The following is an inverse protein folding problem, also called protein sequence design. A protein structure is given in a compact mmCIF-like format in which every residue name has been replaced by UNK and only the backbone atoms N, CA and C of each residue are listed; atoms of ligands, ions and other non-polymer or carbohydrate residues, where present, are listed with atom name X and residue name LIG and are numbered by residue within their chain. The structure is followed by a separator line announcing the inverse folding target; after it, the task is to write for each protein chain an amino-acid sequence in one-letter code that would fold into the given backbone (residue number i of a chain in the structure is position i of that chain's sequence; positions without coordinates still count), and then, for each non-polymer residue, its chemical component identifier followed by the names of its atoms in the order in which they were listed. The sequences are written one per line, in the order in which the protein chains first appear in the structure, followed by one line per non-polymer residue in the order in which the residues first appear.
data_IF_078883854815
#
_entry.id   IF_078883854815
#
_cell.length_a   1.000
_cell.length_b   1.000
_cell.length_c   1.000
_cell.angle_alpha   90.00
_cell.angle_beta   90.00
_cell.angle_gamma   90.00
#
_symmetry.space_group_name_H-M   'P 1'
#
loop_
_entity.id
_entity.type
_entity.pdbx_description
1 polymer ?
#
# COMPACT_ATOMS: atom_id res chain seq x y z
N UNK A 1 -17.34 12.04 -9.72
CA UNK A 1 -15.79 12.52 -9.45
C UNK A 1 -15.29 13.71 -8.82
N UNK A 2 -15.54 14.80 -9.74
CA UNK A 2 -15.25 16.26 -9.24
C UNK A 2 -15.48 16.41 -8.13
N UNK A 3 -16.89 16.54 -7.22
CA UNK A 3 -16.84 17.38 -6.00
C UNK A 3 -16.09 16.36 -4.67
N UNK A 4 -15.67 14.97 -4.84
CA UNK A 4 -15.24 14.21 -4.20
C UNK A 4 -12.99 14.87 -4.28
N UNK A 5 -12.69 15.42 -5.71
CA UNK A 5 -11.20 15.61 -5.70
C UNK A 5 -11.39 17.50 -5.69
N UNK A 6 -12.34 17.97 -5.69
CA UNK A 6 -12.43 19.11 -4.94
C UNK A 6 -12.30 19.63 -2.78
N UNK A 7 -13.32 18.90 -2.58
CA UNK A 7 -13.60 18.78 -1.48
C UNK A 7 -12.44 18.33 -0.25
N UNK A 8 -12.11 19.02 0.65
CA UNK A 8 -10.97 18.93 1.53
C UNK A 8 -11.30 18.99 2.88
N UNK A 9 -10.39 18.00 3.60
CA UNK A 9 -10.55 17.92 5.66
C UNK A 9 -10.74 16.72 5.75
N UNK A 10 -11.24 15.94 4.33
CA UNK A 10 -11.31 14.47 4.95
C UNK A 10 -11.80 13.78 4.29
N UNK A 11 -11.76 12.37 4.59
CA UNK A 11 -11.74 11.20 2.78
C UNK A 11 -13.28 11.30 2.35
N UNK A 12 -13.50 10.66 1.56
CA UNK A 12 -14.47 11.21 0.27
C UNK A 12 -15.22 9.78 0.37
N UNK A 13 -16.49 9.25 0.37
CA UNK A 13 -16.61 7.75 -0.24
C UNK A 13 -17.58 7.90 -0.86
N UNK A 14 -17.79 7.53 -2.08
CA UNK A 14 -18.79 7.83 -3.24
C UNK A 14 -19.71 6.10 -3.28
N UNK A 15 -20.79 6.55 -3.56
CA UNK A 15 -21.91 5.38 -3.12
C UNK A 15 -22.72 5.03 -4.25
N UNK A 16 -21.63 3.97 -5.10
CA UNK A 16 -21.78 4.02 -6.96
C UNK A 16 -22.94 2.86 -6.72
N UNK A 17 -24.20 3.08 -7.20
CA UNK A 17 -25.44 2.27 -7.44
C UNK A 17 -25.15 1.69 -8.85
N UNK A 18 -25.26 0.43 -8.95
CA UNK A 18 -25.43 -0.64 -10.02
C UNK A 18 -25.61 -1.62 -10.66
N UNK A 19 -25.90 -1.97 -11.14
CA UNK A 19 -26.72 -3.23 -11.51
C UNK A 19 -25.59 -4.63 -11.90
N UNK A 20 -25.78 -5.60 -10.84
CA UNK A 20 -25.42 -6.77 -11.12
C UNK A 20 -25.40 -7.23 -12.32
N UNK A 21 -24.21 -7.77 -13.34
CA UNK A 21 -24.65 -8.20 -14.45
C UNK A 21 -25.17 -7.68 -15.44
N UNK A 22 -24.90 -5.70 -15.60
CA UNK A 22 -25.62 -4.98 -16.31
C UNK A 22 -25.06 -5.28 -18.32
N UNK A 23 -26.22 -5.58 -18.47
CA UNK A 23 -25.80 -5.90 -20.21
C UNK A 23 -25.64 -7.16 -20.55
N UNK A 24 -25.72 -7.64 -19.94
CA UNK A 24 -25.32 -9.31 -19.96
C UNK A 24 -26.78 -10.02 -20.18
N UNK A 25 -27.98 -9.17 -20.48
CA UNK A 25 -29.05 -10.39 -20.72
C UNK A 25 -30.16 -10.31 -19.20
N UNK A 26 -31.34 -10.99 -19.83
CA UNK A 26 -32.07 -11.35 -19.30
C UNK A 26 -31.74 -12.23 -17.81
N UNK A 27 -30.89 -13.10 -17.98
CA UNK A 27 -30.10 -14.24 -17.63
C UNK A 27 -29.54 -14.16 -16.68
N UNK A 28 -28.83 -12.86 -16.50
CA UNK A 28 -27.74 -12.03 -15.31
C UNK A 28 -28.06 -10.96 -14.88
N UNK A 29 -28.57 -9.96 -15.84
CA UNK A 29 -28.91 -8.93 -15.41
C UNK A 29 -30.23 -8.71 -13.71
N UNK A 30 -29.24 -7.86 -12.68
CA UNK A 30 -30.36 -8.07 -11.94
C UNK A 30 -30.68 -9.49 -10.86
N UNK A 31 -30.34 -10.08 -11.49
CA UNK A 31 -30.32 -12.21 -11.24
C UNK A 31 -28.86 -12.39 -9.48
N UNK A 32 -29.75 -12.65 -8.41
CA UNK A 32 -29.26 -13.33 -7.69
C UNK A 32 -28.58 -14.86 -8.07
N UNK A 33 -28.28 -14.99 -9.35
CA UNK A 33 -27.60 -16.13 -9.71
C UNK A 33 -26.49 -16.44 -9.15
N UNK A 34 -26.49 -17.58 -8.60
CA UNK A 34 -25.12 -18.37 -7.87
C UNK A 34 -23.62 -17.92 -8.51
N UNK A 35 -22.88 -17.73 -7.61
CA UNK A 35 -21.73 -17.36 -8.78
C UNK A 35 -20.85 -18.33 -9.46
N UNK A 36 -21.85 -19.70 -9.98
CA UNK A 36 -21.53 -20.94 -10.60
C UNK A 36 -21.71 -20.72 -11.74
N UNK A 37 -22.71 -20.11 -12.47
CA UNK A 37 -23.04 -19.57 -13.92
C UNK A 37 -22.14 -19.16 -14.61
N UNK A 38 -20.64 -20.32 -14.52
CA UNK A 38 -19.38 -19.58 -15.22
C UNK A 38 -19.41 -19.53 -16.73
N UNK A 39 -20.29 -19.62 -17.26
CA UNK A 39 -20.30 -19.36 -18.97
C UNK A 39 -21.59 -18.95 -19.52
N UNK A 40 -21.47 -17.82 -20.43
CA UNK A 40 -22.52 -17.41 -21.73
C UNK A 40 -22.83 -18.51 -22.48
N UNK A 41 -24.41 -18.84 -22.84
CA UNK A 41 -24.62 -19.85 -23.84
C UNK A 41 -24.13 -18.83 -25.16
N UNK A 42 -24.48 -19.59 -26.57
CA UNK A 42 -24.36 -18.98 -27.61
C UNK A 42 -25.54 -17.51 -27.80
N UNK A 43 -26.23 -17.46 -27.64
CA UNK A 43 -27.05 -17.02 -27.17
C UNK A 43 -27.00 -15.93 -26.17
N UNK A 44 -26.50 -15.92 -24.95
CA UNK A 44 -26.30 -14.84 -24.31
C UNK A 44 -24.70 -14.02 -25.39
N UNK A 45 -24.19 -14.50 -25.67
CA UNK A 45 -22.88 -13.96 -26.28
C UNK A 45 -23.29 -13.25 -27.44
N UNK A 46 -24.60 -13.20 -28.32
CA UNK A 46 -25.01 -12.63 -29.80
C UNK A 46 -25.52 -11.48 -29.57
N UNK A 47 -26.63 -11.61 -28.11
CA UNK A 47 -27.06 -10.69 -27.44
C UNK A 47 -26.14 -9.51 -26.95
N UNK A 48 -25.05 -10.41 -26.15
CA UNK A 48 -24.09 -9.52 -25.44
C UNK A 48 -23.69 -8.53 -26.59
N UNK A 49 -23.08 -8.81 -27.60
CA UNK A 49 -22.43 -8.32 -28.80
C UNK A 49 -23.15 -7.04 -29.67
N UNK A 50 -24.86 -7.37 -29.46
CA UNK A 50 -25.68 -6.88 -30.27
C UNK A 50 -25.73 -5.42 -29.42
N UNK A 51 -25.55 -6.11 -27.91
CA UNK A 51 -25.68 -5.02 -27.11
C UNK A 51 -24.54 -3.89 -26.97
N UNK A 52 -23.73 -4.46 -26.81
CA UNK A 52 -22.27 -3.81 -27.24
C UNK A 52 -21.97 -3.00 -28.85
N UNK A 53 -22.85 -3.80 -29.56
CA UNK A 53 -22.60 -2.97 -31.20
C UNK A 53 -21.19 -3.54 -31.59
N UNK A 54 -20.68 -4.60 -31.57
CA UNK A 54 -19.97 -4.99 -32.02
C UNK A 54 -19.62 -6.08 -33.11
N UNK A 55 -19.22 -5.67 -34.67
CA UNK A 55 -19.75 -5.95 -35.68
C UNK A 55 -18.69 -7.41 -35.85
N UNK A 56 -18.76 -8.12 -34.91
CA UNK A 56 -18.21 -9.42 -34.80
C UNK A 56 -19.52 -10.58 -35.57
N UNK A 57 -19.54 -11.21 -36.87
CA UNK A 57 -20.32 -12.19 -37.54
C UNK A 57 -21.03 -13.48 -36.45
N UNK A 58 -22.63 -13.90 -36.62
CA UNK A 58 -22.86 -14.84 -35.73
C UNK A 58 -21.67 -16.27 -36.32
N UNK A 59 -22.18 -16.36 -37.52
CA UNK A 59 -20.84 -17.27 -37.72
C UNK A 59 -19.61 -17.21 -36.61
N UNK A 60 -19.05 -16.32 -36.78
CA UNK A 60 -17.56 -15.93 -36.07
C UNK A 60 -17.82 -16.42 -34.47
N UNK A 61 -19.12 -16.70 -33.60
CA UNK A 61 -19.05 -16.79 -32.27
C UNK A 61 -19.96 -17.85 -32.48
N UNK A 62 -20.38 -18.83 -33.31
CA UNK A 62 -20.44 -19.96 -33.76
C UNK A 62 -19.21 -21.12 -33.31
N UNK A 63 -18.11 -20.71 -34.22
CA UNK A 63 -17.30 -21.36 -34.49
C UNK A 63 -16.38 -21.90 -33.12
N UNK A 64 -16.11 -20.76 -32.27
CA UNK A 64 -15.60 -21.57 -31.29
C UNK A 64 -16.63 -20.99 -29.87
N UNK A 65 -17.39 -20.83 -29.32
CA UNK A 65 -18.58 -20.35 -28.38
C UNK A 65 -17.91 -20.33 -27.00
N UNK A 66 -16.79 -20.93 -26.54
CA UNK A 66 -15.51 -20.93 -25.61
C UNK A 66 -14.95 -19.87 -25.77
N UNK A 67 -14.31 -19.57 -26.89
CA UNK A 67 -13.07 -18.32 -27.23
C UNK A 67 -13.84 -17.52 -28.08
N UNK A 68 -14.88 -16.36 -27.57
CA UNK A 68 -15.30 -15.55 -28.67
C UNK A 68 -14.14 -14.62 -29.17
N UNK A 69 -14.08 -14.06 -30.79
CA UNK A 69 -12.74 -13.36 -30.65
C UNK A 69 -12.39 -12.04 -30.06
N UNK A 70 -11.41 -11.83 -29.86
CA UNK A 70 -11.23 -10.13 -29.63
C UNK A 70 -11.86 -9.39 -30.71
N UNK A 71 -12.42 -7.73 -30.27
CA UNK A 71 -12.40 -6.80 -31.46
C UNK A 71 -11.47 -5.88 -31.24
N UNK A 72 -11.12 -5.22 -32.42
CA UNK A 72 -10.53 -3.98 -32.56
C UNK A 72 -10.83 -3.10 -33.30
N UNK A 73 -11.23 -2.53 -32.91
CA UNK A 73 -12.00 -1.35 -34.46
C UNK A 73 -11.00 -0.81 -35.17
N UNK A 74 -9.49 -1.25 -34.99
CA UNK A 74 -8.28 -0.24 -35.91
C UNK A 74 -7.69 0.83 -35.18
N UNK A 75 -6.03 1.19 -35.81
CA UNK A 75 -5.18 1.64 -35.04
C UNK A 75 -5.67 3.32 -35.21
N UNK A 76 -6.47 3.39 -36.50
CA UNK A 76 -6.85 4.48 -36.99
C UNK A 76 -8.47 5.08 -36.68
N UNK A 77 -9.25 4.55 -35.76
CA UNK A 77 -10.41 4.61 -35.47
C UNK A 77 -10.59 5.93 -34.40
N UNK A 78 -11.45 6.68 -34.68
CA UNK A 78 -11.82 7.96 -33.92
C UNK A 78 -11.81 7.66 -32.34
N UNK A 79 -12.43 6.15 -31.98
CA UNK A 79 -12.52 6.29 -30.36
C UNK A 79 -10.93 5.45 -29.84
N UNK A 80 -10.22 5.04 -30.62
CA UNK A 80 -8.97 4.97 -30.02
C UNK A 80 -8.40 6.20 -30.15
N UNK A 81 -8.12 6.89 -30.93
CA UNK A 81 -7.23 8.37 -30.91
C UNK A 81 -8.07 9.24 -29.96
N UNK A 82 -9.24 9.15 -29.79
CA UNK A 82 -9.97 9.67 -28.20
C UNK A 82 -9.05 8.94 -27.34
N UNK A 83 -9.47 7.70 -26.91
CA UNK A 83 -8.98 6.90 -25.74
C UNK A 83 -7.12 7.23 -25.74
N UNK A 84 -6.66 7.22 -26.28
CA UNK A 84 -4.86 7.90 -26.43
C UNK A 84 -4.85 9.15 -26.28
N UNK A 85 -5.69 10.15 -26.48
CA UNK A 85 -5.55 11.52 -26.27
C UNK A 85 -6.00 11.59 -24.77
N UNK A 86 -7.02 10.47 -24.10
CA UNK A 86 -7.10 11.04 -23.18
C UNK A 86 -6.46 10.62 -22.15
N UNK A 87 -5.23 9.30 -22.44
CA UNK A 87 -4.40 8.79 -21.35
C UNK A 87 -3.11 9.96 -21.50
N UNK A 88 -3.03 10.62 -22.55
CA UNK A 88 -1.97 11.12 -22.89
C UNK A 88 -1.81 12.82 -21.99
N UNK A 89 -3.09 13.27 -21.92
CA UNK A 89 -3.79 14.16 -21.03
C UNK A 89 -3.72 13.69 -19.61
N UNK A 90 -4.16 13.12 -19.09
CA UNK A 90 -3.73 12.30 -17.46
C UNK A 90 -2.53 11.45 -17.59
N UNK A 91 -1.05 11.97 -18.03
CA UNK A 91 -0.12 11.63 -17.64
C UNK A 91 0.22 10.37 -18.36
N UNK A 92 0.22 9.24 -19.17
CA UNK A 92 -0.04 8.09 -19.54
C UNK A 92 -0.96 7.13 -19.37
N UNK A 93 -0.17 5.96 -19.09
CA UNK A 93 -1.65 4.36 -19.17
C UNK A 93 -1.43 4.13 -17.60
N UNK A 94 -2.08 3.62 -16.84
CA UNK A 94 -2.30 2.92 -16.08
C UNK A 94 -3.17 1.57 -15.63
N UNK A 95 -2.64 0.41 -14.73
CA UNK A 95 -1.46 0.63 -14.29
C UNK A 95 -0.45 0.74 -14.58
N UNK A 96 1.25 0.91 -13.82
CA UNK A 96 1.97 0.53 -14.42
C UNK A 96 2.77 0.84 -13.28
N UNK A 97 3.60 -0.60 -12.98
CA UNK A 97 4.57 -0.61 -12.15
C UNK A 97 6.30 -0.20 -12.35
N UNK A 98 6.87 0.51 -11.67
CA UNK A 98 8.32 0.94 -12.01
C UNK A 98 9.07 0.23 -10.98
N UNK A 99 10.29 -0.20 -11.31
CA UNK A 99 11.09 -1.25 -10.89
C UNK A 99 12.47 -0.34 -10.91
N UNK A 100 12.35 0.71 -11.31
CA UNK A 100 13.78 1.31 -11.24
C UNK A 100 13.16 2.48 -10.65
N UNK A 101 14.66 2.63 -9.68
CA UNK A 101 14.60 3.91 -8.33
C UNK A 101 16.44 4.28 -7.89
N UNK A 102 16.05 5.29 -6.91
CA UNK A 102 17.37 6.41 -7.01
C UNK A 102 18.38 5.12 -6.79
N UNK A 103 19.47 4.92 -6.52
CA UNK A 103 20.62 4.52 -5.51
C UNK A 103 20.73 4.79 -4.56
N UNK A 104 21.03 3.94 -3.32
CA UNK A 104 20.44 4.55 -1.93
C UNK A 104 22.42 4.66 -1.69
N UNK A 105 22.76 5.43 -0.86
CA UNK A 105 24.17 5.88 -0.37
C UNK A 105 23.99 4.91 1.41
N UNK A 106 24.08 3.45 1.05
CA UNK A 106 24.17 3.05 2.92
C UNK A 106 25.11 3.58 3.77
N UNK A 107 24.63 2.84 4.64
CA UNK A 107 25.52 3.88 6.06
C UNK A 107 27.23 3.08 6.02
N UNK A 108 28.12 4.15 6.61
CA UNK A 108 28.99 3.82 6.28
C UNK A 108 29.58 2.59 7.52
N UNK A 109 30.85 1.86 7.14
CA UNK A 109 30.55 0.50 8.65
C UNK A 109 31.04 0.65 9.72
N UNK A 110 31.40 2.41 10.00
CA UNK A 110 31.45 2.68 11.29
C UNK A 110 30.38 2.98 12.02
N UNK A 111 29.04 3.20 11.04
CA UNK A 111 27.53 3.12 11.74
C UNK A 111 26.93 1.60 12.41
N UNK A 112 28.03 0.61 12.14
CA UNK A 112 27.80 -0.52 12.70
C UNK A 112 28.73 -0.94 13.83
N UNK A 113 30.00 -0.38 14.42
CA UNK A 113 31.05 -0.62 14.91
C UNK A 113 30.55 -0.83 16.71
N UNK A 114 29.44 -0.24 16.86
CA UNK A 114 29.50 -0.62 18.25
C UNK A 114 28.66 -1.98 18.19
N UNK A 115 27.24 -2.14 17.39
CA UNK A 115 26.93 -3.36 17.15
C UNK A 115 27.57 -4.48 16.74
N UNK A 116 28.53 -4.74 16.28
CA UNK A 116 29.75 -5.69 15.91
C UNK A 116 30.58 -5.88 16.71
N UNK A 117 30.96 -4.92 17.76
CA UNK A 117 31.68 -5.55 18.89
C UNK A 117 30.88 -6.01 19.54
N UNK A 118 29.36 -6.14 19.95
CA UNK A 118 28.93 -7.10 20.38
C UNK A 118 28.33 -6.70 22.52
N UNK A 119 28.16 -7.35 22.87
CA UNK A 119 27.58 -6.71 24.26
C UNK A 119 28.94 -6.70 25.88
N UNK A 120 29.78 -7.18 25.02
CA UNK A 120 30.77 -7.56 25.83
C UNK A 120 30.78 -8.19 26.98
N UNK A 121 31.16 -7.93 28.22
CA UNK A 121 30.69 -8.82 29.68
C UNK A 121 29.10 -8.68 29.99
N UNK A 122 28.59 -7.53 29.49
CA UNK A 122 27.34 -6.98 29.92
C UNK A 122 26.39 -8.21 28.76
N UNK A 123 25.82 -8.72 29.96
CA UNK A 123 24.21 -9.38 28.94
C UNK A 123 23.60 -8.01 28.35
N UNK A 124 22.61 -8.83 27.17
CA UNK A 124 21.63 -7.95 26.51
C UNK A 124 20.97 -8.86 25.36
N UNK A 125 19.81 -8.76 25.74
CA UNK A 125 18.74 -8.66 24.99
C UNK A 125 18.57 -8.98 23.33
N UNK A 126 18.88 -9.69 22.50
CA UNK A 126 18.37 -9.10 20.76
C UNK A 126 18.21 -7.99 20.58
N UNK A 127 16.98 -7.70 21.37
CA UNK A 127 15.54 -6.39 21.21
C UNK A 127 16.65 -5.51 21.40
N UNK A 128 17.35 -5.17 22.23
CA UNK A 128 18.58 -4.30 23.12
C UNK A 128 19.67 -3.89 21.91
N UNK A 129 20.52 -4.90 21.58
CA UNK A 129 20.68 -5.16 20.59
C UNK A 129 20.77 -4.08 19.11
N UNK A 130 19.07 -4.98 19.14
CA UNK A 130 18.40 -4.61 17.34
C UNK A 130 18.50 -2.93 17.68
N UNK A 131 17.72 -2.52 18.90
CA UNK A 131 17.41 -0.70 19.18
C UNK A 131 18.64 0.24 18.76
N UNK A 132 19.31 -0.30 19.68
CA UNK A 132 20.55 0.60 19.55
C UNK A 132 21.02 0.66 17.93
N UNK A 133 21.25 -0.50 17.12
CA UNK A 133 21.59 -0.61 16.01
C UNK A 133 20.79 0.82 15.12
N UNK A 134 19.47 0.43 15.62
CA UNK A 134 18.44 0.91 14.90
C UNK A 134 18.60 2.98 15.19
N UNK A 135 18.66 2.62 16.19
CA UNK A 135 19.43 4.27 16.68
C UNK A 135 20.53 4.81 16.07
N UNK A 136 21.57 4.20 16.15
CA UNK A 136 22.74 4.58 15.13
C UNK A 136 22.25 4.28 13.68
N UNK A 137 21.44 3.52 12.64
CA UNK A 137 21.34 4.15 11.79
C UNK A 137 20.18 5.11 11.25
N UNK A 138 19.44 5.63 12.48
CA UNK A 138 18.47 6.93 12.45
C UNK A 138 19.15 8.03 12.45
N UNK A 139 20.68 7.75 12.85
CA UNK A 139 21.06 9.32 13.30
C UNK A 139 22.32 9.63 12.15
N UNK A 140 22.19 8.75 10.66
CA UNK A 140 22.83 8.70 9.88
C UNK A 140 22.08 9.68 8.73
N UNK A 141 23.29 10.44 8.43
CA UNK A 141 22.59 11.56 7.61
C UNK A 141 22.06 11.45 6.70
N UNK A 142 22.35 10.32 5.75
CA UNK A 142 22.78 10.46 4.17
C UNK A 142 21.39 9.33 4.34
N UNK A 143 21.15 8.32 5.14
CA UNK A 143 20.04 7.33 5.07
C UNK A 143 19.12 7.25 6.26
N UNK A 144 19.52 7.97 7.54
CA UNK A 144 18.38 7.69 8.36
C UNK A 144 17.32 8.32 8.11
N UNK A 145 17.07 9.02 7.56
CA UNK A 145 15.67 9.07 6.96
C UNK A 145 14.71 8.97 6.21
N UNK A 146 15.32 7.55 5.68
CA UNK A 146 14.68 6.57 4.92
C UNK A 146 14.20 5.26 5.60
N UNK A 147 14.70 5.31 6.54
CA UNK A 147 13.93 4.10 8.07
C UNK A 147 12.68 4.69 8.21
N UNK A 148 11.42 3.84 8.55
CA UNK A 148 10.63 3.87 8.59
C UNK A 148 10.05 3.55 10.03
N UNK A 149 10.23 3.45 11.27
CA UNK A 149 9.99 2.35 11.99
C UNK A 149 8.36 2.42 12.69
N UNK A 150 8.23 1.33 12.76
CA UNK A 150 6.71 1.61 13.06
C UNK A 150 6.62 0.15 14.55
N UNK A 151 5.63 0.87 15.21
CA UNK A 151 5.13 0.22 16.65
C UNK A 151 4.18 0.39 16.89
N UNK A 152 2.93 -0.47 17.28
CA UNK A 152 1.99 -0.69 17.67
C UNK A 152 1.88 -1.00 18.92
N UNK A 153 1.79 0.45 19.65
CA UNK A 153 1.40 0.80 21.20
C UNK A 153 2.81 0.53 22.26
N UNK A 154 3.74 -0.60 22.15
CA UNK A 154 4.25 -1.23 22.67
C UNK A 154 5.55 -0.87 22.79
N UNK A 155 5.70 0.46 22.95
CA UNK A 155 7.26 1.13 22.72
C UNK A 155 8.06 0.86 23.64
N UNK A 156 7.96 0.73 24.69
CA UNK A 156 8.50 0.74 25.86
C UNK A 156 8.76 -0.74 25.84
N UNK A 157 8.46 -1.86 25.76
CA UNK A 157 8.20 -3.34 26.01
C UNK A 157 9.24 -3.74 25.06
N UNK A 158 9.48 -2.81 24.01
CA UNK A 158 10.62 -3.05 22.81
C UNK A 158 12.18 -2.29 23.11
N UNK A 159 12.00 -1.25 24.17
CA UNK A 159 13.09 -0.05 24.70
C UNK A 159 12.67 1.21 23.03
N UNK A 160 11.78 1.21 22.15
CA UNK A 160 11.43 2.14 21.13
C UNK A 160 11.69 3.45 21.53
N UNK A 161 10.88 3.56 22.59
CA UNK A 161 10.76 4.72 23.36
C UNK A 161 12.41 5.79 23.28
N UNK A 162 13.14 5.19 23.58
CA UNK A 162 14.09 5.72 23.65
C UNK A 162 14.55 6.84 22.16
N UNK A 163 13.52 6.30 20.96
CA UNK A 163 13.54 6.98 20.00
C UNK A 163 12.64 8.54 20.06
N UNK A 164 11.70 8.52 20.73
CA UNK A 164 10.95 9.51 21.12
C UNK A 164 11.39 11.11 21.13
N UNK A 165 12.28 11.23 22.08
CA UNK A 165 12.73 12.69 22.15
C UNK A 165 13.49 13.32 20.58
N UNK A 166 13.60 12.32 20.03
CA UNK A 166 14.88 12.49 18.78
C UNK A 166 14.01 12.62 16.89
N UNK A 167 13.53 10.98 17.19
CA UNK A 167 12.90 10.92 15.77
C UNK A 167 11.64 11.50 16.06
N UNK A 168 10.72 11.43 17.10
CA UNK A 168 8.97 11.24 18.00
C UNK A 168 8.35 10.61 16.56
N UNK A 169 7.23 10.97 17.37
CA UNK A 169 5.69 9.99 16.58
C UNK A 169 5.45 10.97 15.66
N UNK A 170 4.84 10.59 14.23
CA UNK A 170 4.38 11.42 13.08
C UNK A 170 3.14 11.58 13.84
N UNK A 171 2.76 12.78 14.32
CA UNK A 171 1.38 13.18 13.77
C UNK A 171 1.11 14.59 13.61
N UNK A 172 0.22 14.73 12.31
CA UNK A 172 0.29 15.92 11.31
C UNK A 172 -0.52 17.08 12.23
N UNK A 173 -1.28 16.57 13.41
CA UNK A 173 -1.99 17.91 14.07
C UNK A 173 -0.71 18.03 15.03
N UNK A 174 0.04 17.66 15.31
CA UNK A 174 1.64 17.86 16.20
C UNK A 174 0.73 17.51 17.58
N UNK A 175 1.61 17.73 18.94
CA UNK A 175 1.50 17.42 20.29
C UNK A 175 0.17 18.43 20.38
N UNK A 176 -0.98 18.24 20.98
CA UNK A 176 -2.03 19.28 21.15
C UNK A 176 -2.58 18.66 22.60
N UNK A 177 -1.73 17.68 23.60
CA UNK A 177 -2.20 17.50 24.66
C UNK A 177 -0.65 17.81 25.75
N UNK A 178 -0.86 17.83 26.96
CA UNK A 178 0.19 17.50 27.78
C UNK A 178 0.61 15.84 28.17
N UNK A 179 1.94 15.90 27.81
CA UNK A 179 1.64 13.76 28.52
C UNK A 179 2.11 13.82 29.54
N UNK A 180 1.49 12.45 30.01
CA UNK A 180 1.76 12.59 31.89
C UNK A 180 2.86 12.21 32.11
N UNK A 181 3.66 11.53 30.59
CA UNK A 181 5.12 11.52 30.96
C UNK A 181 6.29 12.63 30.76
N UNK A 182 5.93 13.84 30.99
CA UNK A 182 6.66 14.67 30.47
C UNK A 182 7.77 15.38 30.77
N UNK A 183 7.80 14.95 32.29
CA UNK A 183 9.07 14.68 33.21
C UNK A 183 9.92 13.61 33.38
N UNK A 184 9.61 12.94 32.51
CA UNK A 184 10.59 11.69 32.22
C UNK A 184 11.57 12.03 30.71
N UNK A 185 12.34 11.09 30.61
CA UNK A 185 13.96 11.43 30.28
C UNK A 185 13.40 11.11 28.22
N UNK A 186 12.75 10.05 28.47
CA UNK A 186 12.19 9.49 27.28
C UNK A 186 10.31 9.46 26.88
N UNK A 187 10.20 11.05 27.45
CA UNK A 187 8.78 11.22 27.29
C UNK A 187 8.38 11.39 25.59
N UNK A 188 6.97 11.06 25.79
CA UNK A 188 6.18 10.54 24.80
C UNK A 188 6.29 12.49 23.84
N UNK A 189 6.70 12.18 22.71
CA UNK A 189 6.34 13.10 21.95
C UNK A 189 6.20 13.04 20.47
N UNK A 190 5.35 13.95 20.06
CA UNK A 190 4.41 13.99 18.33
C UNK A 190 5.21 15.12 18.05
N UNK A 191 5.14 14.97 16.07
CA UNK A 191 5.16 16.29 15.54
C UNK A 191 4.91 15.95 14.51
N UNK A 192 4.53 17.01 13.59
CA UNK A 192 4.27 16.84 12.27
C UNK A 192 5.58 16.22 11.40
N UNK A 193 6.56 16.84 11.97
CA UNK A 193 7.81 16.00 11.40
C UNK A 193 8.43 14.31 12.15
N UNK A 194 7.37 14.29 12.90
CA UNK A 194 8.16 12.62 13.11
C UNK A 194 8.41 11.79 12.32
N UNK A 195 9.15 10.73 12.89
CA UNK A 195 9.23 9.72 12.11
C UNK A 195 8.96 8.72 12.27
N UNK A 196 8.70 8.24 13.39
CA UNK A 196 8.04 7.20 13.89
C UNK A 196 6.64 6.95 13.76
N UNK A 197 5.94 5.86 13.10
CA UNK A 197 4.47 5.12 12.79
C UNK A 197 4.14 4.82 14.15
N UNK A 198 3.23 5.20 14.68
CA UNK A 198 2.78 4.64 15.91
C UNK A 198 0.92 4.80 16.11
N UNK A 199 0.25 3.32 15.36
CA UNK A 199 -1.23 3.59 14.71
C UNK A 199 -1.71 3.05 16.04
N UNK A 200 -1.30 3.36 17.64
CA UNK A 200 -1.78 2.13 18.55
C UNK A 200 -2.13 0.64 18.32
N UNK A 201 -2.90 0.27 19.11
CA UNK A 201 -3.30 -1.37 18.99
C UNK A 201 -4.15 -2.01 17.80
N UNK A 202 -3.15 -1.42 17.09
CA UNK A 202 -3.71 -1.82 15.67
C UNK A 202 -2.79 -2.72 14.56
N UNK A 203 -2.05 -3.69 14.95
CA UNK A 203 -1.18 -4.65 14.01
C UNK A 203 -1.42 -4.56 12.55
N UNK A 204 -2.88 -4.37 12.45
CA UNK A 204 -3.29 -4.48 10.59
C UNK A 204 -3.09 -3.17 9.63
N UNK A 205 -3.37 -2.49 10.61
CA UNK A 205 -2.87 -0.24 10.14
C UNK A 205 -1.14 -0.52 10.29
N UNK A 206 -0.41 -0.91 11.56
CA UNK A 206 0.65 -1.05 11.17
C UNK A 206 1.09 -1.56 10.09
N UNK A 207 0.97 -3.00 9.59
CA UNK A 207 1.32 -3.80 8.50
C UNK A 207 0.54 -3.25 7.26
N UNK A 208 -0.14 -1.82 7.23
CA UNK A 208 -0.44 -1.23 6.21
C UNK A 208 0.28 -0.22 5.91
N UNK A 209 1.26 0.21 6.91
CA UNK A 209 2.11 1.20 6.92
C UNK A 209 3.38 0.77 6.43
N UNK A 210 3.94 -0.62 6.76
CA UNK A 210 4.89 -1.55 6.89
C UNK A 210 4.98 -1.71 5.01
N UNK A 211 3.71 -2.46 4.28
CA UNK A 211 3.31 -2.17 3.11
C UNK A 211 3.37 -1.36 1.90
N UNK A 212 3.16 -0.02 2.54
CA UNK A 212 3.10 1.51 1.87
C UNK A 212 4.65 2.05 1.90
N UNK A 213 5.37 1.90 2.76
CA UNK A 213 6.75 1.99 2.95
C UNK A 213 7.45 1.13 2.27
N UNK A 214 7.46 -0.29 2.50
CA UNK A 214 8.05 -0.74 1.86
C UNK A 214 7.84 -1.44 0.37
N UNK A 215 6.76 -0.66 0.19
CA UNK A 215 6.37 -0.92 -1.65
C UNK A 215 7.33 0.58 -2.47
N UNK A 216 7.26 1.99 -1.72
CA UNK A 216 7.37 3.41 -1.44
C UNK A 216 9.11 3.14 -2.61
N UNK A 217 9.92 2.58 -2.91
CA UNK A 217 10.49 2.41 -4.29
C UNK A 217 9.91 2.10 -5.40
N UNK A 218 8.99 1.53 -5.72
CA UNK A 218 8.11 1.57 -6.73
C UNK A 218 6.78 2.21 -7.43
N UNK A 219 6.39 2.22 -6.05
CA UNK A 219 4.96 3.15 -6.21
C UNK A 219 5.51 4.85 -6.56
N UNK A 220 6.43 5.28 -5.69
CA UNK A 220 7.09 6.85 -5.40
C UNK A 220 8.73 6.78 -5.92
N UNK A 221 9.02 5.72 -6.27
CA UNK A 221 10.52 6.34 -6.65
C UNK A 221 11.67 6.10 -5.99
N UNK A 222 10.54 6.15 -4.25
CA UNK A 222 11.66 6.97 -3.14
C UNK A 222 11.71 5.51 -2.25
N UNK A 223 13.10 5.00 -2.26
CA UNK A 223 13.53 3.96 -1.58
C UNK A 223 13.79 4.18 0.01
N UNK A 224 12.32 3.25 0.87
CA UNK A 224 12.23 3.25 2.40
C UNK A 224 12.26 1.96 2.83
N UNK A 225 12.69 2.22 4.22
CA UNK A 225 13.14 0.85 5.11
C UNK A 225 11.88 0.57 5.95
N UNK A 226 11.03 0.23 5.78
CA UNK A 226 10.27 -0.30 6.80
C UNK A 226 10.58 -1.08 8.13
N UNK A 227 10.86 -0.47 9.35
CA UNK A 227 11.23 -1.40 10.72
C UNK A 227 9.88 -2.08 11.43
N UNK A 228 9.48 -2.97 11.32
CA UNK A 228 8.12 -3.47 12.16
C UNK A 228 8.34 -4.00 13.40
N UNK A 229 8.26 -3.76 14.42
CA UNK A 229 8.27 -4.15 15.81
C UNK A 229 7.31 -4.38 16.53
N UNK A 230 6.77 -5.68 16.75
CA UNK A 230 5.49 -6.23 17.22
C UNK A 230 5.56 -7.11 18.48
N UNK A 231 5.25 -7.63 19.08
CA UNK A 231 5.49 -9.16 19.78
C UNK A 231 4.54 -10.27 18.57
N UNK A 232 5.68 -11.15 18.50
CA UNK A 232 5.91 -12.20 17.45
C UNK A 232 4.26 -12.81 17.23
N UNK A 233 3.50 -13.23 18.48
CA UNK A 233 1.93 -13.70 18.23
C UNK A 233 1.35 -13.19 17.68
N UNK A 234 1.19 -11.55 17.22
CA UNK A 234 0.23 -10.65 16.78
C UNK A 234 1.52 -10.69 15.26
N UNK A 235 2.08 -11.48 14.46
CA UNK A 235 2.51 -11.42 13.54
C UNK A 235 1.86 -11.80 11.86
N UNK A 236 2.25 -12.77 11.71
CA UNK A 236 1.70 -13.96 10.58
C UNK A 236 0.50 -14.58 11.29
N UNK A 237 0.40 -14.91 12.60
CA UNK A 237 -0.87 -15.58 13.17
C UNK A 237 -2.40 -14.61 12.93
N UNK A 238 -2.37 -13.06 13.50
CA UNK A 238 -2.94 -12.31 13.42
C UNK A 238 -3.14 -10.83 11.65
N UNK A 239 -2.07 -11.00 11.22
CA UNK A 239 -1.87 -10.15 9.60
C UNK A 239 -1.83 -11.40 8.72
N UNK A 240 -1.66 -12.69 8.82
CA UNK A 240 -0.88 -13.67 7.62
C UNK A 240 -1.73 -12.96 6.31
N UNK A 241 -2.65 -12.79 6.01
CA UNK A 241 -3.17 -12.13 4.96
C UNK A 241 -2.11 -11.22 4.03
N UNK A 242 -2.40 -9.73 5.11
CA UNK A 242 -1.83 -8.63 4.65
C UNK A 242 -0.30 -8.80 4.81
N UNK A 243 0.69 -9.70 5.24
CA UNK A 243 1.78 -10.38 4.95
C UNK A 243 1.86 -10.46 3.87
N UNK A 244 0.84 -11.77 3.60
CA UNK A 244 1.17 -12.45 1.94
C UNK A 244 0.67 -11.81 0.77
N UNK A 245 -0.01 -10.37 1.17
CA UNK A 245 -0.37 -9.21 0.06
C UNK A 245 0.86 -7.98 0.26
N UNK A 246 1.51 -8.40 0.71
CA UNK A 246 3.05 -7.43 0.93
C UNK A 246 4.11 -7.64 0.82
N UNK A 247 4.37 -9.41 0.07
CA UNK A 247 5.64 -9.92 -0.54
C UNK A 247 5.62 -10.05 -1.95
#
# INVERSE_FOLDING_TARGET
YKAATEFKGKPTVILAKTVKGYGLGPHFEGRNATHQMKKLTLQDLKEFRDYLRIPISDARLEEDPYRPPYFHPGADAPEIAYLLDRRRELGGFTPERRSHHQAVDLPDPKSYEVARRGSGKQQAATTMAFVRLLKDLLRDKKFGHRLVPIVPDESRTFGMDAFFPTAKIYNPGGQNYLSVDRDLVLAYKESPAGQLIHPGINEAGAVAAFTAAGTAYATHGVPLVPVYVFYSMFGFQRTGDAFWAAA
#
